data_IF_189862178370
#
_entry.id   IF_189862178370
#
_cell.length_a   1.000
_cell.length_b   1.000
_cell.length_c   1.000
_cell.angle_alpha   90.00
_cell.angle_beta   90.00
_cell.angle_gamma   90.00
#
_symmetry.space_group_name_H-M   'P 1'
#
loop_
_entity.id
_entity.type
_entity.pdbx_description
1 polymer ?
#
# COMPACT_ATOMS: atom_id res chain seq x y z
N UNK A 1 16.92 15.45 -28.99
CA UNK A 1 17.23 14.10 -29.03
C UNK A 1 17.10 13.50 -28.17
N UNK A 2 16.69 12.31 -27.87
CA UNK A 2 16.30 11.17 -26.74
C UNK A 2 17.34 10.57 -26.20
N UNK A 3 18.28 10.99 -25.25
CA UNK A 3 19.22 10.48 -25.02
C UNK A 3 18.63 9.15 -24.65
N UNK A 4 18.40 8.10 -24.81
CA UNK A 4 17.92 6.52 -24.64
C UNK A 4 19.07 6.21 -23.44
N UNK A 5 19.06 5.93 -22.42
CA UNK A 5 19.91 5.98 -21.40
C UNK A 5 20.69 4.50 -21.66
N UNK A 6 21.64 4.40 -21.95
CA UNK A 6 22.22 2.89 -22.01
C UNK A 6 22.44 1.65 -21.29
N UNK A 7 21.83 1.96 -19.49
CA UNK A 7 21.99 1.50 -18.61
C UNK A 7 19.90 0.43 -18.79
N UNK A 8 19.87 -0.52 -18.85
CA UNK A 8 19.25 -1.94 -18.83
C UNK A 8 18.38 -1.67 -17.16
N UNK A 9 17.10 -1.93 -16.74
CA UNK A 9 16.78 -2.16 -15.88
C UNK A 9 15.59 -3.45 -15.95
N UNK A 10 16.00 -4.26 -15.12
CA UNK A 10 15.31 -6.19 -14.70
C UNK A 10 13.83 -5.38 -14.04
N UNK A 11 12.88 -5.42 -13.99
CA UNK A 11 11.77 -5.78 -13.19
C UNK A 11 11.65 -7.09 -13.08
N UNK A 12 11.68 -7.47 -11.72
CA UNK A 12 11.34 -9.01 -11.36
C UNK A 12 9.83 -9.12 -10.48
N UNK A 13 8.94 -9.54 -10.94
CA UNK A 13 7.45 -9.67 -10.47
C UNK A 13 6.23 -8.72 -11.20
N UNK A 14 5.31 -9.45 -11.67
CA UNK A 14 4.42 -8.53 -12.23
C UNK A 14 3.22 -8.23 -11.89
N UNK A 15 3.06 -7.93 -10.23
CA UNK A 15 2.33 -7.30 -9.77
C UNK A 15 2.07 -6.04 -9.77
N UNK A 16 1.13 -5.31 -9.32
CA UNK A 16 1.01 -3.84 -9.24
C UNK A 16 2.00 -3.16 -9.22
N UNK A 17 2.59 -3.33 -8.28
CA UNK A 17 4.21 -2.36 -7.58
C UNK A 17 5.02 -2.61 -9.08
N UNK A 18 5.77 -4.10 -9.68
CA UNK A 18 6.25 -4.21 -10.90
C UNK A 18 6.12 -3.49 -12.38
N UNK A 19 4.38 -3.56 -12.34
CA UNK A 19 3.50 -3.09 -13.24
C UNK A 19 3.97 -1.61 -13.49
N UNK A 20 4.06 -0.59 -12.26
CA UNK A 20 4.20 0.63 -12.07
C UNK A 20 5.86 0.65 -12.26
N UNK A 21 6.96 0.00 -11.23
CA UNK A 21 8.25 0.33 -11.62
C UNK A 21 8.76 0.33 -13.09
N UNK A 22 7.97 -0.78 -14.14
CA UNK A 22 8.01 -0.78 -15.16
C UNK A 22 8.00 0.25 -16.00
N UNK A 23 6.67 0.55 -16.20
CA UNK A 23 6.22 2.22 -16.58
C UNK A 23 7.29 3.32 -16.49
N UNK A 24 7.27 3.26 -14.77
CA UNK A 24 8.00 4.22 -14.54
C UNK A 24 9.29 4.88 -14.83
N UNK A 25 10.34 3.38 -15.00
CA UNK A 25 11.51 3.47 -15.64
C UNK A 25 11.51 3.44 -16.68
N UNK A 26 10.53 3.07 -17.59
CA UNK A 26 10.63 3.48 -19.10
C UNK A 26 10.38 5.01 -19.50
N UNK A 27 9.36 5.31 -18.72
CA UNK A 27 9.10 6.78 -19.16
C UNK A 27 10.46 7.94 -18.36
N UNK A 28 11.05 7.14 -17.95
CA UNK A 28 12.58 7.95 -17.53
C UNK A 28 13.47 7.45 -18.28
N UNK A 29 13.40 6.59 -19.35
CA UNK A 29 14.26 6.88 -20.69
C UNK A 29 14.94 5.71 -20.56
N UNK A 30 14.68 5.08 -19.30
CA UNK A 30 15.82 3.46 -19.36
C UNK A 30 14.79 2.38 -20.20
N UNK A 31 16.01 1.73 -20.67
CA UNK A 31 14.77 0.37 -21.52
C UNK A 31 15.14 -0.56 -20.38
N UNK A 32 13.94 -1.34 -20.08
CA UNK A 32 12.82 -1.82 -19.26
C UNK A 32 13.20 -3.25 -19.90
N UNK A 33 13.10 -4.57 -19.12
CA UNK A 33 12.17 -5.77 -19.46
C UNK A 33 12.48 -6.42 -18.22
N UNK A 34 10.63 -6.49 -18.25
CA UNK A 34 9.95 -6.60 -17.16
C UNK A 34 9.57 -8.05 -17.18
N UNK A 35 9.88 -9.21 -16.07
CA UNK A 35 10.02 -10.54 -16.24
C UNK A 35 9.01 -10.93 -14.86
N UNK A 36 8.10 -11.88 -15.32
CA UNK A 36 6.93 -12.46 -14.54
C UNK A 36 5.88 -12.94 -14.65
N UNK A 37 4.69 -13.72 -13.67
CA UNK A 37 3.55 -14.39 -15.16
C UNK A 37 2.29 -13.19 -15.57
N UNK A 38 1.47 -13.71 -16.17
CA UNK A 38 0.81 -12.45 -16.76
C UNK A 38 0.17 -12.56 -15.47
N UNK A 39 -0.20 -10.98 -15.43
CA UNK A 39 -0.97 -10.53 -14.40
C UNK A 39 -2.71 -10.82 -14.66
N UNK A 40 -2.81 -10.94 -13.34
CA UNK A 40 -3.99 -12.09 -12.24
C UNK A 40 -5.26 -10.81 -12.94
N UNK A 41 -6.20 -10.88 -13.64
CA UNK A 41 -7.34 -9.90 -13.25
C UNK A 41 -8.85 -10.24 -12.56
N UNK A 42 -8.02 -11.36 -11.99
CA UNK A 42 -9.43 -12.35 -10.88
C UNK A 42 -9.03 -11.85 -9.75
N UNK A 43 -8.15 -11.06 -8.78
CA UNK A 43 -8.22 -10.14 -7.35
C UNK A 43 -9.12 -9.34 -7.02
N UNK A 44 -10.07 -10.05 -6.57
CA UNK A 44 -11.41 -9.66 -5.36
C UNK A 44 -11.03 -8.06 -4.77
N UNK A 45 -9.67 -8.17 -4.47
CA UNK A 45 -9.47 -7.09 -3.36
C UNK A 45 -9.64 -5.81 -4.06
N UNK A 46 -9.36 -4.85 -3.33
CA UNK A 46 -9.28 -3.70 -3.53
C UNK A 46 -8.11 -2.42 -2.90
N UNK A 47 -7.74 -1.77 -3.52
CA UNK A 47 -6.74 -0.91 -3.44
C UNK A 47 -7.02 0.56 -2.64
N UNK A 48 -6.54 1.16 -2.23
CA UNK A 48 -6.77 2.35 -1.64
C UNK A 48 -5.83 3.24 -2.02
N UNK A 49 -5.82 4.02 -3.05
CA UNK A 49 -4.37 4.48 -3.40
C UNK A 49 -4.68 6.31 -3.08
N UNK A 50 -3.28 6.72 -1.92
CA UNK A 50 -3.86 7.98 -1.24
C UNK A 50 -3.36 9.49 -2.85
N UNK A 51 -3.84 10.37 -2.79
CA UNK A 51 -3.37 11.47 -3.53
C UNK A 51 -1.65 11.56 -3.84
N UNK A 52 -0.69 11.18 -3.12
CA UNK A 52 0.72 11.30 -4.07
C UNK A 52 0.88 10.20 -4.98
N UNK A 53 0.15 8.76 -4.34
CA UNK A 53 0.32 7.76 -5.46
C UNK A 53 -0.35 7.87 -6.92
N UNK A 54 -1.92 8.71 -6.35
CA UNK A 54 -2.55 8.97 -7.85
C UNK A 54 -1.76 10.25 -8.44
N UNK A 55 -1.02 11.15 -8.20
CA UNK A 55 -0.22 11.57 -8.91
C UNK A 55 0.89 10.87 -9.78
N UNK A 56 1.59 9.72 -9.32
CA UNK A 56 2.61 9.21 -9.78
C UNK A 56 1.48 8.20 -11.21
N UNK A 57 0.08 7.60 -10.49
CA UNK A 57 -0.58 7.04 -12.02
C UNK A 57 -1.13 7.80 -12.97
N UNK A 58 -1.01 9.36 -12.55
CA UNK A 58 -1.65 10.54 -13.90
C UNK A 58 -0.06 10.83 -14.46
N UNK A 59 0.64 10.66 -13.77
CA UNK A 59 1.86 10.95 -15.05
C UNK A 59 2.41 9.82 -15.65
N UNK A 60 1.90 8.49 -15.29
CA UNK A 60 2.13 7.55 -16.32
C UNK A 60 1.01 7.51 -17.10
N UNK A 61 0.00 7.92 -17.34
CA UNK A 61 -0.96 8.27 -18.30
C UNK A 61 -2.33 7.42 -18.11
N UNK A 62 -2.37 6.38 -16.90
CA UNK A 62 -3.12 5.13 -16.50
C UNK A 62 -4.20 5.74 -15.22
N UNK A 63 -4.25 6.91 -15.07
CA UNK A 63 -5.10 7.62 -14.06
C UNK A 63 -6.51 7.43 -14.13
N UNK A 64 -6.85 8.31 -15.84
CA UNK A 64 -8.12 8.51 -16.26
C UNK A 64 -8.88 7.60 -16.50
N UNK A 65 -8.31 6.18 -16.84
CA UNK A 65 -9.18 5.02 -17.58
C UNK A 65 -9.35 4.38 -15.87
N UNK A 66 -9.07 4.92 -14.98
CA UNK A 66 -9.02 4.13 -13.38
C UNK A 66 -10.72 4.80 -12.82
N UNK A 67 -10.24 6.68 -13.24
CA UNK A 67 -10.57 7.56 -12.45
C UNK A 67 -12.78 6.61 -12.04
N UNK A 68 -13.40 7.13 -13.24
CA UNK A 68 -14.76 6.43 -13.36
C UNK A 68 -15.41 5.22 -13.07
N UNK A 69 -13.99 4.15 -12.30
CA UNK A 69 -14.52 3.14 -11.63
C UNK A 69 -13.77 2.81 -10.33
N UNK A 70 -13.60 4.21 -9.80
CA UNK A 70 -12.93 3.91 -8.53
C UNK A 70 -14.21 4.96 -7.58
N UNK A 71 -13.62 4.78 -6.31
CA UNK A 71 -14.72 5.76 -5.30
C UNK A 71 -13.87 6.42 -4.99
N UNK A 72 -14.30 7.52 -4.95
CA UNK A 72 -12.95 9.05 -3.77
C UNK A 72 -13.49 8.31 -1.93
N UNK A 73 -12.35 9.26 -1.50
CA UNK A 73 -12.24 8.54 -0.17
C UNK A 73 -12.12 10.29 0.89
N UNK A 74 -13.14 10.60 0.84
CA UNK A 74 -13.29 11.99 1.22
C UNK A 74 -13.34 12.39 2.86
N UNK A 75 -13.82 11.07 3.50
CA UNK A 75 -13.87 10.76 4.92
C UNK A 75 -13.48 9.64 5.28
N UNK A 76 -12.53 9.73 6.26
CA UNK A 76 -11.69 8.38 7.25
C UNK A 76 -12.51 8.61 8.66
N UNK A 77 -13.10 7.84 9.39
CA UNK A 77 -13.77 7.77 10.46
C UNK A 77 -13.38 6.55 11.36
N UNK A 78 -13.16 6.51 12.73
CA UNK A 78 -12.60 5.60 13.46
C UNK A 78 -13.35 5.76 14.74
N UNK A 79 -13.86 4.22 14.60
CA UNK A 79 -15.05 4.48 15.42
C UNK A 79 -14.72 3.32 16.49
N UNK A 80 -14.63 3.73 18.42
CA UNK A 80 -14.42 2.49 18.84
C UNK A 80 -15.71 1.67 19.17
N UNK A 81 -15.30 0.53 18.59
CA UNK A 81 -16.39 -0.32 18.67
C UNK A 81 -15.95 -1.53 19.79
N UNK A 82 -15.52 -1.76 20.30
CA UNK A 82 -14.77 -2.30 21.68
C UNK A 82 -16.05 -2.54 22.74
N UNK A 83 -16.40 -3.52 23.43
CA UNK A 83 -17.19 -3.77 24.61
C UNK A 83 -16.20 -3.39 25.65
N UNK A 84 -15.12 -2.64 25.77
CA UNK A 84 -14.22 -2.49 27.07
C UNK A 84 -15.23 -1.48 28.19
N UNK A 85 -14.69 -1.14 28.79
CA UNK A 85 -15.52 -0.61 30.20
C UNK A 85 -14.89 1.05 29.28
N UNK A 86 -13.40 1.95 29.09
CA UNK A 86 -13.22 2.89 28.25
C UNK A 86 -13.58 3.03 26.91
N UNK A 87 -13.95 3.76 26.34
CA UNK A 87 -14.16 3.86 24.56
C UNK A 87 -13.32 4.85 24.42
N UNK A 88 -13.02 4.94 23.23
CA UNK A 88 -12.64 6.22 22.30
C UNK A 88 -13.24 6.85 21.76
N UNK A 89 -13.30 8.38 21.99
CA UNK A 89 -14.50 8.86 21.11
C UNK A 89 -14.44 8.96 19.62
N UNK A 90 -15.29 8.43 18.74
CA UNK A 90 -15.39 8.81 17.14
C UNK A 90 -14.37 9.87 16.81
N UNK A 91 -13.68 9.63 15.94
CA UNK A 91 -12.51 10.49 15.51
C UNK A 91 -12.60 10.72 13.36
N UNK A 92 -13.73 11.65 13.22
CA UNK A 92 -13.67 11.63 11.78
C UNK A 92 -12.44 12.83 11.34
N UNK A 93 -11.84 12.35 10.45
CA UNK A 93 -10.94 13.12 9.64
C UNK A 93 -12.11 13.57 7.91
N UNK A 94 -11.38 14.54 7.43
CA UNK A 94 -12.35 15.30 5.90
C UNK A 94 -11.03 15.76 5.23
N UNK A 95 -10.93 15.50 4.29
CA UNK A 95 -10.00 15.78 3.39
C UNK A 95 -9.98 17.62 3.15
N UNK A 96 -11.01 18.44 3.43
CA UNK A 96 -11.37 19.48 3.05
C UNK A 96 -10.39 20.37 4.25
N UNK A 97 -10.55 19.82 5.67
CA UNK A 97 -9.16 20.22 6.47
C UNK A 97 -8.32 20.43 6.06
N UNK A 98 -7.65 19.90 5.39
CA UNK A 98 -6.42 19.92 4.55
C UNK A 98 -5.97 20.66 3.35
N UNK A 99 -7.28 21.17 2.67
CA UNK A 99 -7.77 21.77 1.28
C UNK A 99 -7.58 20.36 0.44
N UNK A 100 -8.21 19.40 0.69
CA UNK A 100 -8.01 18.32 -0.69
C UNK A 100 -9.02 18.12 -1.02
N UNK A 101 -10.10 17.52 -2.14
CA UNK A 101 -10.93 17.63 -2.11
C UNK A 101 -11.42 15.93 -1.80
N UNK A 102 -10.31 15.34 -1.88
CA UNK A 102 -10.44 13.32 -1.24
C UNK A 102 -8.86 13.22 -0.99
N UNK A 103 -9.23 12.35 -0.07
CA UNK A 103 -7.27 11.50 0.63
C UNK A 103 -7.36 10.73 -0.47
N UNK A 104 -7.63 10.41 -1.51
CA UNK A 104 -7.08 9.29 -2.83
C UNK A 104 -8.53 8.62 -3.12
N UNK A 105 -8.43 7.52 -3.55
CA UNK A 105 -9.44 6.86 -4.41
C UNK A 105 -9.03 5.26 -4.08
N UNK A 106 -10.68 4.37 -3.36
CA UNK A 106 -10.45 3.03 -3.82
C UNK A 106 -10.41 2.57 -4.85
N UNK A 107 -9.75 1.61 -5.29
CA UNK A 107 -9.60 0.95 -6.64
C UNK A 107 -9.80 -0.91 -6.50
N UNK A 108 -10.83 -1.29 -7.60
CA UNK A 108 -10.68 -2.76 -7.72
C UNK A 108 -9.27 -3.13 -8.31
N UNK A 109 -9.00 -4.22 -7.40
CA UNK A 109 -7.46 -4.81 -8.46
C UNK A 109 -8.05 -5.06 -9.87
N UNK A 110 -8.76 -5.78 -9.71
CA UNK A 110 -9.19 -6.40 -11.10
C UNK A 110 -9.74 -5.09 -12.18
N UNK A 111 -9.31 -3.68 -11.64
CA UNK A 111 -9.46 -2.80 -12.73
C UNK A 111 -8.12 -2.53 -12.93
N UNK A 112 -7.95 -2.04 -11.64
CA UNK A 112 -6.02 -1.75 -11.37
C UNK A 112 -4.91 -2.50 -12.64
N UNK A 113 -4.94 -3.51 -11.96
CA UNK A 113 -3.78 -4.81 -12.63
C UNK A 113 -4.00 -5.13 -13.96
N UNK A 114 -5.40 -5.06 -14.29
CA UNK A 114 -5.34 -5.12 -16.10
C UNK A 114 -5.24 -4.06 -16.81
N UNK A 115 -4.82 -2.57 -16.24
CA UNK A 115 -4.67 -1.17 -17.13
C UNK A 115 -3.66 -0.59 -16.96
N UNK A 116 -2.98 -1.28 -15.78
CA UNK A 116 -1.34 -0.72 -15.76
C UNK A 116 -0.92 -2.28 -16.48
N UNK A 117 -1.12 -3.80 -16.94
CA UNK A 117 -0.82 -4.45 -17.97
C UNK A 117 -0.84 -3.92 -19.22
N UNK A 118 -1.76 -3.30 -19.73
CA UNK A 118 -2.26 -2.53 -21.02
C UNK A 118 -1.35 -1.31 -21.22
N UNK A 119 -1.44 -0.86 -20.56
CA UNK A 119 -0.23 0.94 -20.35
C UNK A 119 1.09 -0.14 -20.92
N UNK A 120 1.66 -1.37 -19.92
CA UNK A 120 3.03 -1.91 -19.77
C UNK A 120 3.24 -2.49 -21.33
N UNK A 121 2.21 -3.48 -21.96
CA UNK A 121 2.08 -3.45 -23.08
C UNK A 121 2.10 -2.71 -24.62
N UNK A 122 1.60 -1.33 -24.07
CA UNK A 122 1.67 -0.52 -24.89
C UNK A 122 3.14 0.35 -25.36
N UNK A 123 3.86 0.42 -24.28
CA UNK A 123 4.96 1.23 -24.13
C UNK A 123 6.34 0.24 -25.04
N UNK A 124 6.96 0.99 -26.09
CA UNK A 124 8.10 0.55 -26.86
C UNK A 124 9.25 0.54 -25.91
N UNK A 125 9.10 1.08 -24.82
CA UNK A 125 10.65 0.92 -24.25
C UNK A 125 10.59 -0.46 -23.17
N UNK A 126 9.42 -1.42 -22.72
CA UNK A 126 9.75 -2.73 -22.15
C UNK A 126 9.51 -3.51 -22.83
N UNK A 127 10.58 -4.45 -22.83
CA UNK A 127 10.30 -5.67 -23.05
C UNK A 127 9.75 -6.95 -21.85
N UNK A 128 8.46 -7.69 -22.44
CA UNK A 128 7.30 -7.94 -21.71
C UNK A 128 8.04 -9.41 -22.04
N UNK A 129 8.50 -10.25 -20.38
CA UNK A 129 9.11 -11.67 -20.80
C UNK A 129 8.00 -11.81 -19.52
N UNK A 130 6.97 -13.05 -20.33
CA UNK A 130 6.05 -13.88 -19.16
C UNK A 130 6.42 -14.62 -18.99
N UNK A 131 7.30 -15.22 -18.24
CA UNK A 131 8.41 -15.98 -17.28
C UNK A 131 9.16 -15.52 -16.24
N UNK A 132 9.14 -16.22 -14.64
CA UNK A 132 9.09 -15.64 -13.38
C UNK A 132 10.98 -16.17 -13.72
N UNK A 133 11.34 -15.11 -13.00
CA UNK A 133 13.38 -15.19 -12.55
C UNK A 133 12.56 -16.73 -11.60
N UNK A 134 14.14 -17.66 -12.16
CA UNK A 134 14.45 -18.97 -11.31
C UNK A 134 15.08 -18.71 -10.46
N UNK A 135 16.75 -18.11 -11.02
CA UNK A 135 17.47 -18.14 -10.43
C UNK A 135 18.07 -16.60 -10.84
N UNK A 136 19.67 -16.31 -9.83
CA UNK A 136 20.33 -14.76 -10.13
C UNK A 136 21.57 -14.95 -9.73
N UNK A 137 22.62 -14.61 -10.45
CA UNK A 137 24.08 -14.70 -10.37
C UNK A 137 24.24 -13.01 -9.99
N UNK A 138 24.62 -12.26 -9.36
CA UNK A 138 25.08 -11.13 -8.57
C UNK A 138 26.69 -10.63 -9.06
N UNK A 139 27.04 -9.66 -9.97
CA UNK A 139 28.18 -9.56 -9.69
C UNK A 139 28.87 -7.76 -9.38
N UNK A 140 29.55 -7.44 -9.34
CA UNK A 140 30.04 -5.91 -9.23
C UNK A 140 29.44 -4.83 -10.49
N UNK A 141 28.78 -5.49 -11.65
CA UNK A 141 28.46 -4.85 -12.87
C UNK A 141 27.14 -5.09 -13.26
N UNK A 142 26.54 -5.84 -12.61
CA UNK A 142 25.24 -6.48 -13.79
C UNK A 142 24.56 -7.51 -12.36
N UNK A 143 23.24 -7.39 -12.66
CA UNK A 143 22.79 -8.49 -12.11
C UNK A 143 22.12 -9.63 -13.23
N UNK A 144 22.13 -10.58 -13.08
CA UNK A 144 21.86 -11.56 -14.17
C UNK A 144 21.03 -12.25 -13.67
N UNK A 145 19.73 -12.73 -14.87
CA UNK A 145 18.62 -13.11 -13.99
C UNK A 145 18.18 -15.01 -15.06
N UNK A 146 17.97 -16.22 -14.33
CA UNK A 146 17.67 -17.19 -15.50
C UNK A 146 16.13 -17.01 -15.55
N UNK A 147 15.60 -17.11 -16.48
CA UNK A 147 14.43 -17.27 -16.34
C UNK A 147 13.74 -18.87 -16.66
N UNK A 148 12.63 -18.99 -16.20
CA UNK A 148 12.12 -20.40 -15.87
C UNK A 148 12.34 -20.79 -17.59
N UNK A 149 11.83 -20.31 -18.61
CA UNK A 149 12.03 -20.77 -19.76
C UNK A 149 13.39 -20.75 -20.47
N UNK A 150 14.51 -20.97 -19.42
CA UNK A 150 15.96 -21.16 -19.86
C UNK A 150 16.27 -19.39 -20.61
N UNK A 151 15.51 -18.43 -20.82
CA UNK A 151 16.50 -17.62 -20.98
C UNK A 151 16.87 -16.49 -20.06
N UNK A 152 18.33 -15.77 -20.82
CA UNK A 152 18.99 -15.32 -19.44
C UNK A 152 18.76 -13.46 -19.87
N UNK A 153 18.98 -13.32 -18.91
CA UNK A 153 19.21 -11.85 -18.76
C UNK A 153 19.67 -10.89 -17.69
N UNK A 154 20.51 -9.86 -18.58
CA UNK A 154 21.44 -9.15 -17.51
C UNK A 154 21.20 -7.33 -17.95
N UNK A 155 20.97 -7.20 -16.55
CA UNK A 155 21.04 -5.72 -16.25
C UNK A 155 21.79 -4.83 -15.36
N UNK A 156 21.80 -3.40 -15.73
CA UNK A 156 22.85 -2.80 -14.86
C UNK A 156 22.16 -2.61 -12.80
N UNK A 157 20.74 -2.67 -13.11
CA UNK A 157 19.33 -2.67 -11.91
C UNK A 157 18.71 -3.93 -11.99
N UNK A 158 18.49 -4.41 -11.09
CA UNK A 158 17.47 -5.47 -10.80
C UNK A 158 16.87 -4.64 -9.73
N UNK A 159 15.36 -4.60 -10.12
CA UNK A 159 13.68 -3.96 -9.01
C UNK A 159 13.16 -4.79 -9.00
N UNK A 160 13.31 -5.90 -7.32
CA UNK A 160 12.57 -6.44 -6.67
C UNK A 160 11.10 -6.52 -6.39
N UNK A 161 10.24 -7.01 -7.33
CA UNK A 161 8.90 -6.40 -7.29
C UNK A 161 8.00 -8.03 -7.02
N UNK A 162 8.60 -8.68 -6.54
CA UNK A 162 8.75 -10.32 -6.77
C UNK A 162 7.61 -10.77 -5.78
N UNK A 163 7.24 -9.97 -4.75
CA UNK A 163 6.51 -10.02 -3.50
C UNK A 163 7.02 -10.58 -2.36
N UNK A 164 6.45 -10.96 -1.32
CA UNK A 164 6.63 -11.07 0.45
C UNK A 164 7.92 -12.25 0.52
N UNK A 165 7.98 -13.34 -0.50
CA UNK A 165 8.83 -14.04 -0.32
C UNK A 165 10.09 -13.75 -1.81
N UNK A 166 10.47 -12.67 -1.95
CA UNK A 166 10.98 -12.28 -3.34
C UNK A 166 12.29 -12.84 -2.86
N UNK A 167 12.82 -13.91 -3.48
CA UNK A 167 13.87 -14.44 -4.04
C UNK A 167 15.16 -13.96 -4.93
N UNK A 168 14.59 -12.50 -5.20
CA UNK A 168 15.73 -11.41 -5.90
C UNK A 168 16.39 -10.58 -4.29
N UNK A 169 15.65 -10.74 -2.97
CA UNK A 169 15.97 -10.14 -2.24
C UNK A 169 16.88 -10.96 -1.29
N UNK A 170 16.76 -12.25 -1.37
CA UNK A 170 17.47 -13.52 -0.98
C UNK A 170 18.91 -13.81 -1.94
N UNK A 171 18.67 -13.38 -2.82
CA UNK A 171 20.12 -13.66 -3.96
C UNK A 171 20.98 -12.47 -3.83
N UNK A 172 20.18 -11.26 -3.39
CA UNK A 172 21.16 -9.94 -2.72
C UNK A 172 22.15 -10.49 -1.58
N UNK A 173 21.69 -11.48 -0.57
CA UNK A 173 21.87 -11.12 0.82
C UNK A 173 20.95 -10.69 1.63
N UNK A 174 20.13 -10.12 1.32
CA UNK A 174 19.17 -9.38 2.18
C UNK A 174 18.39 -10.12 2.97
N UNK A 175 19.05 -10.01 4.12
CA UNK A 175 17.56 -10.97 5.18
C UNK A 175 16.54 -10.38 5.61
N UNK A 176 15.41 -11.04 5.45
CA UNK A 176 14.41 -10.18 6.37
C UNK A 176 14.09 -11.05 7.43
N UNK A 177 13.64 -9.61 8.14
CA UNK A 177 13.10 -9.82 9.58
C UNK A 177 11.21 -10.20 9.48
N UNK A 178 10.59 -11.60 9.75
CA UNK A 178 9.72 -11.92 9.58
C UNK A 178 8.56 -12.01 10.94
N UNK A 179 7.53 -11.18 11.22
CA UNK A 179 6.19 -11.58 12.67
C UNK A 179 5.43 -11.75 12.04
N UNK A 180 4.86 -13.28 12.53
CA UNK A 180 3.58 -13.41 12.40
C UNK A 180 2.78 -13.16 13.34
N UNK A 181 1.38 -12.44 13.05
CA UNK A 181 0.39 -12.23 14.20
C UNK A 181 -0.69 -13.20 14.49
N UNK A 182 -1.58 -13.22 15.59
CA UNK A 182 -2.52 -14.50 15.73
C UNK A 182 -3.55 -13.51 15.28
N UNK A 183 -3.85 -13.22 14.17
CA UNK A 183 -4.25 -12.56 13.74
C UNK A 183 -4.58 -13.09 12.39
N UNK A 184 -6.11 -12.90 11.17
CA UNK A 184 -6.25 -13.23 10.28
C UNK A 184 -7.41 -12.08 9.59
N UNK A 185 -7.47 -11.46 8.47
CA UNK A 185 -7.97 -10.93 7.70
C UNK A 185 -8.74 -11.64 6.61
N UNK A 186 -10.26 -11.68 6.78
CA UNK A 186 -11.15 -11.78 6.52
C UNK A 186 -11.86 -10.57 5.12
N UNK A 187 -11.59 -11.11 3.72
CA UNK A 187 -11.82 -9.77 2.92
C UNK A 187 -12.87 -9.96 1.89
N UNK A 188 -13.86 -9.21 1.61
CA UNK A 188 -14.71 -9.37 0.96
C UNK A 188 -15.23 -8.21 -0.05
N UNK A 189 -16.18 -8.12 -0.89
CA UNK A 189 -16.97 -6.86 -1.25
C UNK A 189 -18.36 -7.32 -0.68
N UNK A 190 -19.48 -6.03 -0.24
CA UNK A 190 -20.98 -6.37 -0.23
C UNK A 190 -21.49 -4.73 -0.79
N UNK A 191 -22.75 -4.89 -1.02
CA UNK A 191 -23.79 -4.07 -1.20
C UNK A 191 -24.31 -3.91 -0.29
N UNK A 192 -24.74 -2.66 -0.38
CA UNK A 192 -25.70 -2.07 1.22
C UNK A 192 -26.86 -0.68 0.57
N UNK A 193 -27.87 -1.02 1.59
CA UNK A 193 -29.19 0.00 0.96
C UNK A 193 -28.65 1.69 0.92
N UNK A 194 -28.28 1.97 2.06
CA UNK A 194 -27.72 3.23 2.53
C UNK A 194 -26.45 3.91 1.87
N UNK A 195 -26.40 5.18 1.43
CA UNK A 195 -24.92 6.11 0.97
C UNK A 195 -23.95 6.17 2.06
N UNK A 196 -22.67 6.03 1.76
CA UNK A 196 -21.57 5.90 2.01
C UNK A 196 -21.26 7.55 2.25
N UNK A 197 -21.73 7.93 1.73
CA UNK A 197 -21.02 9.81 1.40
C UNK A 197 -19.74 9.41 1.32
N UNK A 198 -18.79 8.64 0.10
CA UNK A 198 -17.29 8.57 0.36
C UNK A 198 -16.64 8.49 2.09
N UNK A 199 -17.30 7.93 2.43
CA UNK A 199 -16.66 7.94 4.18
C UNK A 199 -16.09 6.65 4.42
N UNK A 200 -14.74 6.33 4.44
CA UNK A 200 -14.29 5.07 5.03
C UNK A 200 -14.43 4.96 6.36
N UNK A 201 -15.16 3.46 6.62
CA UNK A 201 -14.91 3.83 8.21
C UNK A 201 -14.39 2.25 9.13
N UNK A 202 -13.33 2.74 9.92
CA UNK A 202 -12.66 1.99 10.52
C UNK A 202 -13.10 1.43 12.20
N UNK A 203 -13.98 0.30 12.02
CA UNK A 203 -14.68 -0.05 13.74
C UNK A 203 -13.11 -0.87 14.34
N UNK A 204 -12.56 -0.15 15.31
CA UNK A 204 -11.56 -1.01 16.45
C UNK A 204 -12.44 -1.87 17.15
N UNK A 205 -11.96 -3.00 16.88
CA UNK A 205 -12.84 -4.13 18.20
C UNK A 205 -11.30 -4.88 18.62
N UNK A 206 -11.73 -5.80 19.91
CA UNK A 206 -10.97 -6.39 20.33
C UNK A 206 -9.91 -7.56 19.67
N UNK A 207 -10.33 -7.84 18.35
CA UNK A 207 -9.74 -8.77 17.69
C UNK A 207 -8.62 -8.37 16.60
N UNK A 208 -8.79 -6.54 16.36
CA UNK A 208 -8.65 -6.25 15.23
C UNK A 208 -9.21 -4.86 14.58
N UNK A 209 -9.02 -4.23 13.64
CA UNK A 209 -10.13 -3.45 12.73
C UNK A 209 -10.96 -4.15 12.30
N UNK A 210 -12.27 -3.83 11.98
CA UNK A 210 -13.15 -4.31 10.83
C UNK A 210 -12.83 -2.48 10.07
N UNK A 211 -12.65 -2.82 8.86
CA UNK A 211 -12.48 -1.99 7.39
C UNK A 211 -13.67 -1.77 6.98
N UNK A 212 -14.39 -0.89 6.73
CA UNK A 212 -15.44 -0.60 4.99
C UNK A 212 -14.98 0.52 4.71
N UNK A 213 -14.88 0.31 3.45
CA UNK A 213 -14.08 1.09 2.47
C UNK A 213 -14.89 1.32 1.44
N UNK A 214 -15.23 2.61 0.49
CA UNK A 214 -16.09 2.94 -0.39
C UNK A 214 -15.66 2.01 -1.71
N UNK A 215 -17.14 2.12 -2.50
CA UNK A 215 -16.41 1.24 -3.97
C UNK A 215 -17.88 2.14 -4.61
N UNK A 216 -18.02 2.41 -5.92
CA UNK A 216 -18.23 2.99 -6.53
C UNK A 216 -20.34 2.80 -6.41
N UNK A 217 -21.19 3.03 -6.27
CA UNK A 217 -22.35 2.86 -6.31
C UNK A 217 -22.84 2.51 -4.58
N UNK A 218 -23.74 2.10 -4.07
CA UNK A 218 -23.65 1.71 -2.70
C UNK A 218 -23.32 0.28 -2.63
N UNK A 219 -21.84 0.38 -2.95
CA UNK A 219 -20.99 -0.79 -2.64
C UNK A 219 -19.66 -0.10 -1.51
N UNK A 220 -19.32 -1.64 -0.96
CA UNK A 220 -17.56 -1.08 -0.23
C UNK A 220 -17.15 -2.25 -0.82
N UNK A 221 -16.36 -2.17 -0.26
CA UNK A 221 -15.26 -3.48 0.32
C UNK A 221 -15.12 -3.67 1.64
N UNK A 222 -14.79 -4.32 2.64
CA UNK A 222 -14.08 -4.91 3.56
C UNK A 222 -13.46 -5.73 3.89
N UNK A 223 -12.05 -4.95 4.81
CA UNK A 223 -11.19 -6.16 5.28
C UNK A 223 -11.80 -6.10 7.04
N UNK A 224 -11.69 -7.22 7.53
CA UNK A 224 -11.76 -7.89 8.81
C UNK A 224 -10.97 -8.48 9.34
N UNK A 225 -10.34 -7.89 10.40
CA UNK A 225 -9.06 -8.37 11.02
C UNK A 225 -9.69 -9.19 12.23
N UNK A 226 -9.47 -10.48 12.27
CA UNK A 226 -9.98 -11.47 13.80
C UNK A 226 -9.09 -12.28 13.88
N UNK A 227 -8.71 -13.27 14.88
CA UNK A 227 -8.47 -14.68 15.02
C UNK A 227 -8.67 -15.43 13.64
N UNK A 228 -7.52 -16.36 13.57
CA UNK A 228 -7.59 -17.03 12.53
C UNK A 228 -8.75 -18.27 12.42
N UNK A 229 -9.46 -18.86 13.51
CA UNK A 229 -10.66 -19.90 13.52
C UNK A 229 -11.77 -19.03 13.19
N UNK A 230 -12.02 -17.91 14.15
CA UNK A 230 -12.80 -16.64 13.65
C UNK A 230 -13.66 -16.62 12.22
N UNK A 231 -11.77 -16.18 11.49
CA UNK A 231 -11.28 -16.05 9.82
C UNK A 231 -12.48 -17.05 9.28
N UNK A 232 -11.92 -18.58 9.78
CA UNK A 232 -12.41 -19.57 8.88
C UNK A 232 -13.56 -19.95 9.35
N UNK A 233 -14.25 -19.57 10.08
CA UNK A 233 -15.72 -20.23 10.80
C UNK A 233 -16.17 -19.03 9.67
N UNK A 234 -16.42 -17.57 9.73
CA UNK A 234 -16.99 -16.74 9.08
C UNK A 234 -16.92 -16.50 7.41
N UNK A 235 -16.15 -17.22 7.02
CA UNK A 235 -15.65 -17.85 5.75
C UNK A 235 -16.36 -18.73 5.63
N UNK A 236 -16.69 -19.71 5.83
CA UNK A 236 -18.03 -20.89 5.83
C UNK A 236 -19.06 -20.30 5.96
N UNK A 237 -19.50 -19.20 6.05
CA UNK A 237 -20.94 -19.00 6.57
C UNK A 237 -21.84 -19.10 4.94
N UNK A 238 -22.75 -19.44 5.16
CA UNK A 238 -23.74 -19.12 3.99
C UNK A 238 -23.66 -17.41 3.72
N UNK A 239 -24.20 -16.69 2.44
CA UNK A 239 -23.86 -15.47 2.34
C UNK A 239 -24.94 -14.38 2.86
N UNK A 240 -26.34 -15.16 3.34
CA UNK A 240 -27.22 -14.72 4.25
C UNK A 240 -26.61 -14.54 5.64
N UNK A 241 -26.17 -15.25 6.17
CA UNK A 241 -25.86 -15.02 7.63
C UNK A 241 -24.54 -14.48 7.74
N UNK A 242 -23.58 -14.73 6.87
CA UNK A 242 -22.53 -13.58 6.74
C UNK A 242 -22.79 -12.03 6.21
N UNK A 243 -24.35 -11.94 5.67
CA UNK A 243 -24.25 -10.78 5.07
C UNK A 243 -24.85 -10.03 7.04
N UNK A 244 -26.19 -10.74 7.40
CA UNK A 244 -25.99 -10.38 8.54
C UNK A 244 -24.94 -9.86 10.30
N UNK A 245 -24.01 -10.78 9.72
CA UNK A 245 -22.89 -10.45 10.62
C UNK A 245 -22.14 -9.48 10.34
N UNK A 246 -21.70 -8.74 8.69
CA UNK A 246 -20.89 -8.19 8.47
C UNK A 246 -22.48 -6.23 8.89
N UNK A 247 -23.65 -6.98 8.88
CA UNK A 247 -24.29 -5.41 9.03
C UNK A 247 -24.36 -5.40 11.10
N UNK A 248 -24.68 -6.00 11.51
CA UNK A 248 -24.27 -6.01 12.86
C UNK A 248 -23.10 -5.47 13.00
N UNK A 249 -22.40 -5.78 12.70
CA UNK A 249 -20.88 -5.42 12.64
C UNK A 249 -20.74 -3.75 12.61
N UNK A 250 -21.30 -3.15 11.88
CA UNK A 250 -21.03 -1.79 11.39
C UNK A 250 -22.24 -0.99 12.13
N UNK A 251 -23.08 -1.92 13.06
CA UNK A 251 -24.13 -1.33 13.69
C UNK A 251 -25.31 -0.99 12.51
N UNK A 252 -25.78 -1.75 11.38
CA UNK A 252 -26.63 -1.23 10.50
C UNK A 252 -26.37 0.22 9.56
N UNK A 253 -25.31 0.95 10.25
CA UNK A 253 -24.84 2.41 9.51
C UNK A 253 -25.62 2.43 8.09
N UNK A 254 -24.84 1.26 7.38
CA UNK A 254 -25.13 1.64 6.15
C UNK A 254 -26.47 0.74 5.45
N UNK A 255 -27.51 0.25 6.80
CA UNK A 255 -28.59 -0.48 6.36
C UNK A 255 -28.44 -2.03 6.21
N UNK A 256 -29.51 -2.43 5.05
CA UNK A 256 -29.24 -3.85 4.72
C UNK A 256 -27.83 -3.97 4.08
N UNK A 257 -27.49 -4.86 4.33
CA UNK A 257 -26.08 -5.76 3.43
C UNK A 257 -26.44 -6.79 2.47
N UNK A 258 -26.00 -6.83 1.39
CA UNK A 258 -25.81 -8.43 0.73
C UNK A 258 -23.93 -8.53 0.45
N UNK A 259 -23.60 -9.31 0.94
CA UNK A 259 -21.87 -9.61 0.81
C UNK A 259 -21.77 -10.59 -0.84
N UNK A 260 -21.02 -9.82 -1.26
CA UNK A 260 -20.60 -10.44 -2.98
C UNK A 260 -19.56 -11.95 -2.59
N UNK A 261 -19.80 -12.51 -3.85
CA UNK A 261 -18.89 -13.55 -4.50
C UNK A 261 -17.29 -13.44 -3.87
N UNK A 262 -16.56 -14.14 -3.27
CA UNK A 262 -15.01 -14.15 -3.65
C UNK A 262 -14.31 -13.73 -2.11
N UNK A 263 -15.23 -13.45 -1.62
CA UNK A 263 -14.42 -13.59 0.08
C UNK A 263 -12.93 -14.58 -0.27
N UNK A 264 -12.10 -13.76 0.41
CA UNK A 264 -10.89 -14.77 1.11
C UNK A 264 -10.27 -14.20 2.38
N UNK A 265 -9.67 -14.81 3.02
CA UNK A 265 -9.02 -15.14 4.36
C UNK A 265 -7.05 -15.17 3.81
N UNK A 266 -6.67 -14.07 4.81
CA UNK A 266 -5.07 -13.86 4.64
C UNK A 266 -4.71 -14.08 5.97
N UNK A 267 -3.55 -15.09 6.80
CA UNK A 267 -3.03 -14.87 7.31
C UNK A 267 -2.04 -13.47 7.96
N UNK A 268 -1.77 -12.75 8.90
CA UNK A 268 -1.22 -11.45 8.98
C UNK A 268 0.11 -11.59 9.28
N UNK A 269 0.86 -10.91 8.86
CA UNK A 269 2.07 -10.81 9.26
C UNK A 269 3.04 -10.05 8.69
N UNK A 270 4.08 -8.89 8.75
CA UNK A 270 4.47 -8.17 8.91
C UNK A 270 6.02 -8.41 8.62
N UNK A 271 6.68 -8.28 7.42
CA UNK A 271 8.27 -8.36 7.20
C UNK A 271 9.06 -7.24 6.47
N UNK A 272 10.01 -6.92 7.20
CA UNK A 272 11.04 -5.64 6.97
C UNK A 272 12.88 -6.02 6.63
N UNK A 273 13.25 -5.81 5.85
CA UNK A 273 14.63 -6.17 5.41
C UNK A 273 15.76 -5.21 6.32
N UNK A 274 16.43 -5.80 6.58
CA UNK A 274 17.86 -4.85 6.98
C UNK A 274 18.43 -4.18 6.13
N UNK A 275 18.07 -3.95 5.28
CA UNK A 275 18.66 -3.55 4.03
C UNK A 275 17.65 -3.26 2.66
N UNK A 276 17.22 -1.63 1.91
CA UNK A 276 16.39 -1.70 0.94
C UNK A 276 17.25 -2.13 -0.50
N UNK A 277 17.94 -1.89 -0.84
CA UNK A 277 18.84 -2.72 -2.05
C UNK A 277 20.54 -2.80 -1.34
N UNK A 278 21.22 -3.88 -2.09
CA UNK A 278 22.18 -4.23 -2.44
C UNK A 278 22.53 -5.01 -3.10
N UNK A 279 23.80 -4.93 -3.86
CA UNK A 279 24.24 -6.13 -4.58
C UNK A 279 23.47 -5.90 -5.90
N UNK A 280 23.13 -4.63 -6.38
CA UNK A 280 22.72 -4.17 -8.34
C UNK A 280 20.88 -4.50 -7.81
N UNK A 281 20.50 -5.21 -6.38
CA UNK A 281 19.02 -5.23 -6.01
C UNK A 281 18.74 -4.43 -5.32
N UNK A 282 17.05 -3.54 -6.21
CA UNK A 282 16.62 -2.48 -4.83
C UNK A 282 15.18 -3.23 -4.68
N UNK A 283 15.04 -3.08 -3.61
CA UNK A 283 13.22 -4.13 -3.28
C UNK A 283 12.41 -2.98 -3.29
N UNK A 284 11.32 -3.43 -3.83
CA UNK A 284 10.06 -2.12 -4.00
C UNK A 284 8.90 -3.22 -3.61
N UNK A 285 7.50 -2.34 -3.09
CA UNK A 285 6.69 -3.29 -2.44
C UNK A 285 6.13 -4.31 -1.82
N UNK A 286 6.09 -5.00 -1.47
CA UNK A 286 5.73 -6.33 -0.45
C UNK A 286 7.41 -7.23 -0.80
N UNK A 287 8.54 -6.60 -1.76
CA UNK A 287 9.71 -7.46 -1.03
C UNK A 287 10.39 -6.53 -0.51
N UNK A 288 10.20 -5.32 -0.13
CA UNK A 288 10.37 -4.50 0.65
C UNK A 288 9.68 -4.31 2.06
N UNK A 289 8.86 -4.40 2.19
CA UNK A 289 7.90 -4.29 3.38
C UNK A 289 6.58 -5.29 3.16
N UNK A 290 6.36 -5.84 4.18
CA UNK A 290 5.03 -6.55 4.77
C UNK A 290 4.25 -5.54 5.60
N UNK A 291 3.11 -5.38 5.63
CA UNK A 291 2.67 -5.05 6.83
C UNK A 291 0.74 -5.31 7.13
N UNK A 292 0.49 -5.62 8.26
CA UNK A 292 -1.11 -5.69 8.27
C UNK A 292 -1.46 -4.46 7.80
N UNK A 293 -2.75 -4.96 7.03
CA UNK A 293 -4.26 -4.16 6.20
C UNK A 293 -4.61 -3.13 6.98
N UNK A 294 -3.43 -2.42 7.84
CA UNK A 294 -3.82 -0.96 8.57
C UNK A 294 -3.55 -0.14 7.86
N UNK A 295 -4.75 0.80 7.48
CA UNK A 295 -4.33 2.24 7.34
C UNK A 295 -3.80 2.61 5.46
N UNK A 296 -4.43 1.52 4.74
CA UNK A 296 -3.93 0.92 3.19
C UNK A 296 -2.61 1.71 2.74
N UNK A 297 -1.32 1.09 3.86
CA UNK A 297 -0.26 1.16 3.17
C UNK A 297 0.40 0.32 2.42
N UNK A 298 0.11 -0.39 2.14
CA UNK A 298 0.65 -1.42 1.15
C UNK A 298 1.63 -0.98 0.15
N UNK A 299 0.52 -1.10 -1.33
CA UNK A 299 0.77 -0.27 -2.54
C UNK A 299 1.18 1.22 -1.98
N UNK A 300 0.72 1.99 -1.60
CA UNK A 300 1.14 3.41 -1.35
C UNK A 300 2.55 4.04 -1.10
N UNK A 301 3.14 3.04 -0.19
CA UNK A 301 4.33 2.85 0.02
C UNK A 301 5.26 2.26 -1.39
N UNK A 302 5.43 1.29 -1.87
CA UNK A 302 5.72 0.53 -2.73
C UNK A 302 5.78 1.54 -4.08
N UNK A 303 4.48 2.57 -4.13
CA UNK A 303 5.20 3.20 -5.59
C UNK A 303 5.94 4.31 -4.85
N UNK A 304 5.65 4.94 -3.52
CA UNK A 304 6.99 5.65 -3.20
C UNK A 304 8.33 5.04 -3.12
N UNK A 305 8.12 4.16 -2.96
CA UNK A 305 9.81 3.42 -3.16
C UNK A 305 9.98 3.42 -4.81
N UNK A 306 9.14 3.22 -5.56
CA UNK A 306 9.21 3.04 -6.98
C UNK A 306 10.26 4.50 -7.30
N UNK A 307 9.12 5.40 -7.03
CA UNK A 307 9.49 7.09 -7.39
C UNK A 307 10.88 7.38 -6.63
N UNK A 308 10.89 7.12 -5.41
CA UNK A 308 12.57 7.48 -4.79
C UNK A 308 13.58 6.66 -5.87
N UNK A 309 13.32 5.66 -5.82
CA UNK A 309 14.35 4.79 -6.79
C UNK A 309 14.18 5.15 -8.08
N UNK A 310 13.28 5.72 -8.93
CA UNK A 310 13.68 5.86 -10.73
C UNK A 310 14.66 7.61 -10.48
N UNK A 311 13.81 8.41 -9.18
CA UNK A 311 14.83 9.90 -9.20
C UNK A 311 16.09 9.36 -8.85
N UNK A 312 16.56 8.78 -7.94
CA UNK A 312 17.82 8.42 -7.83
C UNK A 312 19.11 7.40 -9.30
N UNK A 313 18.19 6.64 -9.50
CA UNK A 313 18.69 6.03 -10.96
C UNK A 313 18.81 6.98 -12.19
N UNK A 314 17.98 7.87 -12.29
CA UNK A 314 17.73 9.28 -13.23
C UNK A 314 19.34 10.07 -13.03
N UNK A 315 19.27 10.42 -11.95
CA UNK A 315 20.71 11.31 -11.68
C UNK A 315 21.97 10.53 -11.77
N UNK A 316 22.15 8.85 -11.22
CA UNK A 316 23.20 8.16 -12.13
C UNK A 316 22.78 7.32 -13.52
N UNK A 317 22.32 7.69 -14.16
CA UNK A 317 21.73 6.92 -15.33
C UNK A 317 22.87 6.10 -16.13
N UNK A 318 24.53 6.36 -15.99
CA UNK A 318 25.23 5.28 -16.25
C UNK A 318 25.49 4.22 -15.75
N UNK A 319 24.74 4.39 -13.99
CA UNK A 319 24.85 2.68 -13.56
C UNK A 319 23.98 2.99 -12.31
N UNK A 320 22.82 3.32 -12.71
CA UNK A 320 21.50 2.89 -11.43
C UNK A 320 21.99 2.12 -10.61
N UNK A 321 22.72 1.05 -10.66
CA UNK A 321 22.52 -0.39 -10.05
C UNK A 321 23.98 0.07 -8.75
N UNK A 322 24.72 1.12 -8.91
CA UNK A 322 25.68 1.05 -8.26
C UNK A 322 26.02 1.65 -6.34
N UNK A 323 26.62 0.63 -5.85
CA UNK A 323 26.37 0.73 -4.42
C UNK A 323 26.03 2.28 -4.15
N UNK A 324 27.15 3.40 -4.70
CA UNK A 324 26.21 4.67 -4.20
C UNK A 324 25.08 5.11 -4.34
N UNK A 325 24.09 4.31 -5.19
CA UNK A 325 22.71 4.57 -5.97
C UNK A 325 22.04 3.82 -5.03
N UNK A 326 22.43 2.36 -4.59
CA UNK A 326 21.69 1.34 -3.67
C UNK A 326 21.92 2.24 -2.31
N UNK A 327 22.71 2.78 -1.79
CA UNK A 327 23.08 3.29 -0.55
C UNK A 327 22.38 4.52 -0.39
N UNK A 328 22.29 5.14 -0.84
CA UNK A 328 20.86 6.29 -1.03
C UNK A 328 20.12 6.27 -1.14
N UNK A 329 19.56 4.94 -1.83
CA UNK A 329 17.59 4.60 -1.72
C UNK A 329 17.79 3.83 -0.49
N UNK A 330 18.77 3.13 -0.12
CA UNK A 330 18.55 2.57 1.25
C UNK A 330 18.16 3.48 2.55
N UNK A 331 19.18 4.43 2.49
CA UNK A 331 18.88 5.59 3.47
C UNK A 331 17.85 5.95 3.14
N UNK A 332 17.31 7.06 2.58
CA UNK A 332 15.69 7.53 1.88
C UNK A 332 14.72 6.55 2.19
N UNK A 333 14.99 5.51 2.15
CA UNK A 333 13.82 4.37 2.73
C UNK A 333 13.39 4.04 4.17
N UNK A 334 14.55 3.70 4.59
CA UNK A 334 14.69 3.67 5.78
C UNK A 334 13.91 3.96 6.98
N UNK A 335 13.89 5.77 6.69
CA UNK A 335 13.50 6.60 7.99
C UNK A 335 11.55 6.67 8.27
N UNK A 336 11.35 6.59 6.29
CA UNK A 336 9.97 6.46 6.44
C UNK A 336 9.31 4.96 6.94
N UNK A 337 10.10 3.98 6.27
CA UNK A 337 9.40 2.58 6.19
C UNK A 337 9.90 2.29 7.77
N UNK A 338 10.78 2.30 8.97
CA UNK A 338 10.87 2.17 10.10
C UNK A 338 9.78 2.78 11.01
N UNK A 339 9.64 4.29 10.50
CA UNK A 339 8.67 5.18 11.26
C UNK A 339 7.30 4.84 11.11
N UNK A 340 6.93 4.12 9.99
CA UNK A 340 5.22 3.71 10.05
C UNK A 340 5.25 2.34 10.23
N UNK A 341 6.32 1.11 9.98
CA UNK A 341 6.54 -0.27 10.63
C UNK A 341 5.89 0.19 12.53
N UNK A 342 6.85 1.21 12.70
CA UNK A 342 6.48 0.86 14.13
C UNK A 342 5.22 1.72 14.39
N UNK A 343 4.49 2.95 13.94
CA UNK A 343 3.23 3.20 13.86
C UNK A 343 2.18 1.92 14.42
N UNK A 344 2.17 1.28 13.02
CA UNK A 344 1.03 0.06 12.66
C UNK A 344 1.31 -1.16 13.45
N UNK A 345 2.56 -1.37 14.14
CA UNK A 345 2.85 -1.95 15.35
C UNK A 345 2.30 -2.10 16.77
N UNK A 346 2.22 -0.12 17.15
CA UNK A 346 2.24 0.12 18.29
C UNK A 346 0.60 0.23 17.82
N UNK A 347 -0.17 0.85 17.23
CA UNK A 347 -1.67 0.76 16.66
C UNK A 347 -2.05 -0.54 16.98
N UNK A 348 -1.73 -2.23 16.27
CA UNK A 348 -2.34 -2.77 16.63
C UNK A 348 -2.40 -3.82 18.00
N UNK A 349 -1.07 -3.34 18.83
CA UNK A 349 -0.54 -3.60 19.87
C UNK A 349 -1.60 -2.75 20.81
N UNK A 350 -1.94 -2.17 20.90
CA UNK A 350 -3.01 -0.61 21.77
C UNK A 350 -4.14 -1.06 21.57
N UNK A 351 -4.71 -2.23 20.15
CA UNK A 351 -5.96 -2.79 19.62
C UNK A 351 -5.97 -3.89 20.38
N UNK A 352 -4.93 -4.49 20.20
CA UNK A 352 -5.05 -6.25 21.41
C UNK A 352 -4.76 -6.10 23.02
N UNK A 353 -4.20 -4.59 23.32
CA UNK A 353 -4.21 -4.29 24.48
C UNK A 353 -5.65 -4.32 25.91
N UNK A 354 -5.68 -5.74 26.54
CA UNK A 354 -6.77 -5.23 27.43
C UNK A 354 -6.47 -4.42 28.70
N UNK A 355 -5.32 -3.75 28.63
CA UNK A 355 -4.89 -3.23 29.74
C UNK A 355 -5.37 -1.66 30.38
N UNK A 356 -5.78 -1.39 30.91
CA UNK A 356 -6.33 0.08 31.01
C UNK A 356 -5.94 0.92 31.25
N UNK A 357 -4.59 1.20 31.54
CA UNK A 357 -3.93 2.00 31.02
C UNK A 357 -3.37 2.31 29.22
N UNK A 358 -3.07 1.27 28.89
CA UNK A 358 -3.32 1.52 27.57
C UNK A 358 -4.44 2.06 26.94
N UNK A 359 -6.09 1.62 27.33
CA UNK A 359 -7.31 1.71 26.69
C UNK A 359 -7.26 3.39 27.26
N UNK A 360 -6.91 3.87 28.16
CA UNK A 360 -6.70 5.48 28.57
C UNK A 360 -5.90 6.20 27.84
N UNK A 361 -4.81 5.68 27.22
CA UNK A 361 -3.90 6.16 26.69
C UNK A 361 -4.04 6.70 24.99
N UNK A 362 -5.00 5.47 24.66
CA UNK A 362 -5.69 5.59 23.09
C UNK A 362 -6.27 6.34 23.25
N UNK A 363 -7.84 6.17 24.35
CA UNK A 363 -8.41 7.22 24.37
C UNK A 363 -8.29 8.47 24.18
N UNK A 364 -7.62 9.14 24.58
CA UNK A 364 -6.75 10.61 25.92
C UNK A 364 -6.40 10.76 24.15
N UNK A 365 -5.73 9.94 23.27
CA UNK A 365 -4.39 10.37 21.93
C UNK A 365 -5.91 10.68 21.30
N UNK A 366 -6.65 9.86 21.08
CA UNK A 366 -7.89 9.98 19.76
C UNK A 366 -9.00 11.02 20.85
N UNK A 367 -8.98 11.26 21.63
CA UNK A 367 -10.02 12.59 22.24
C UNK A 367 -9.00 13.52 21.97
N UNK A 368 -7.89 13.69 22.20
CA UNK A 368 -7.46 15.22 21.29
C UNK A 368 -7.53 15.46 20.13
N UNK A 369 -6.82 14.39 19.01
CA UNK A 369 -7.32 14.65 17.93
C UNK A 369 -8.74 14.50 17.27
N UNK A 370 -9.52 14.26 17.74
CA UNK A 370 -11.22 14.83 17.56
C UNK A 370 -10.94 16.54 18.33
N UNK A 371 -10.33 16.72 19.01
CA UNK A 371 -10.88 18.02 19.60
C UNK A 371 -10.38 19.06 18.76
N UNK A 372 -8.61 18.54 18.44
CA UNK A 372 -7.80 19.49 18.33
C UNK A 372 -7.68 19.86 16.81
N UNK A 373 -8.72 20.77 16.20
CA UNK A 373 -8.17 20.86 14.39
C UNK A 373 -6.59 21.11 13.75
N UNK A 374 -6.19 21.68 14.44
CA UNK A 374 -4.57 21.85 14.05
C UNK A 374 -3.55 20.54 13.99
N UNK A 375 -3.77 19.80 15.15
CA UNK A 375 -3.01 18.53 15.52
C UNK A 375 -3.52 17.34 14.05
N UNK A 376 -4.69 17.12 14.11
CA UNK A 376 -5.45 16.71 13.02
C UNK A 376 -5.13 16.78 11.86
N UNK A 377 -5.42 18.03 11.57
CA UNK A 377 -4.62 18.37 10.10
C UNK A 377 -3.16 18.24 10.37
N UNK A 378 -2.56 18.39 10.90
CA UNK A 378 -0.96 17.72 11.23
C UNK A 378 -0.75 16.54 10.77
N UNK A 379 -1.22 15.54 11.52
CA UNK A 379 -1.24 14.02 10.98
C UNK A 379 -2.30 13.76 9.91
N UNK A 380 -3.04 14.41 9.29
CA UNK A 380 -3.29 13.91 8.40
C UNK A 380 -2.30 14.10 6.89
N UNK A 381 -1.78 15.29 7.02
CA UNK A 381 -0.69 15.84 5.89
C UNK A 381 0.39 14.94 5.99
N UNK A 382 0.85 14.39 7.78
CA UNK A 382 2.05 13.29 7.80
C UNK A 382 1.79 12.20 7.26
N UNK A 383 0.25 11.49 7.38
CA UNK A 383 -0.26 10.14 6.75
C UNK A 383 -0.01 10.41 5.51
N UNK A 384 -0.49 11.41 4.64
CA UNK A 384 -0.21 11.58 2.90
C UNK A 384 1.01 11.34 2.82
N UNK A 385 1.77 12.50 3.35
CA UNK A 385 3.60 12.61 3.07
C UNK A 385 4.56 13.26 3.75
N UNK A 386 5.04 12.16 4.46
CA UNK A 386 6.44 12.30 5.29
C UNK A 386 6.47 13.90 5.30
N UNK A 387 6.70 15.02 6.10
CA UNK A 387 7.20 16.08 6.28
C UNK A 387 6.07 17.02 5.79
N UNK A 388 5.23 16.56 5.55
CA UNK A 388 4.71 17.58 5.08
C UNK A 388 3.56 18.68 6.14
N UNK A 389 3.41 17.76 7.57
CA UNK A 389 2.70 18.56 8.31
C UNK A 389 3.64 19.57 8.76
N UNK A 390 5.43 19.24 8.91
CA UNK A 390 6.05 20.39 9.57
C UNK A 390 6.51 21.91 8.63
N UNK A 391 5.85 21.39 7.37
CA UNK A 391 6.38 22.43 6.33
C UNK A 391 5.04 22.93 6.65
N UNK A 392 3.95 22.51 6.41
CA UNK A 392 2.92 23.58 6.60
C UNK A 392 2.70 24.48 7.74
N UNK A 393 3.21 23.70 9.15
CA UNK A 393 3.52 24.40 10.79
C UNK A 393 4.87 25.52 10.61
N UNK A 394 5.65 25.12 9.85
CA UNK A 394 6.69 26.59 9.51
C UNK A 394 6.33 27.44 8.74
N UNK A 395 5.48 27.46 7.82
CA UNK A 395 4.49 28.12 6.61
C UNK A 395 3.96 29.31 7.33
N UNK A 396 3.24 28.63 8.16
CA UNK A 396 2.06 29.27 9.05
C UNK A 396 2.49 29.91 10.03
N UNK A 397 3.84 29.44 10.66
CA UNK A 397 4.64 30.64 11.38
C UNK A 397 5.62 31.83 10.76
N UNK A 398 5.65 31.36 9.17
CA UNK A 398 6.35 32.41 8.98
C UNK A 398 5.39 33.48 8.38
N UNK A 399 3.97 33.36 8.14
CA UNK A 399 3.18 34.27 7.92
C UNK A 399 2.21 35.10 8.95
N UNK A 400 2.58 34.77 10.01
CA UNK A 400 1.92 35.24 11.57
C UNK A 400 3.10 35.84 12.31
N UNK A 401 4.14 36.10 11.38
CA UNK A 401 5.21 37.63 11.79
C UNK A 401 5.33 38.48 11.06
N UNK A 402 4.48 39.62 11.84
CA UNK A 402 4.13 40.86 10.87
C UNK A 402 5.91 41.51 10.75
N UNK A 403 6.41 42.42 9.53
CA UNK A 403 7.18 43.09 9.08
C UNK A 403 7.65 44.30 9.97
#
# INVERSE_FOLDING_TARGET
>A
MDHQKTARILVAGSGPAGLIAALGFAEAGFAVTLAGPAANGQDGRTTALMNPALKVLERLGVLAELKPKAAPLKVMRIVDATRRLVRSPTVTFRATEIGEEQFGLNLPNNVLVPALARAVAAHAGIERRKSMVESWRLDAAHAHAVLADGSEISASLAVAADGRLSPAREAAGIAASVRSYPQAALVLNFSHRSDHAFTSTEFHTETGPFTQVPLPGNRSSLVWVVKPETATELAALDDATLSQRVEEQMQSMLGRVTVEPGRQVYPLSAASPGRFAQNRVALVGEAAHVFPPIGAQGLNLGIRDIDDLIGIASENSSDPGSEKCLATYDTRRRPDILARSSAVNLLNRSLLSDMLPAQLARSAGLGVLGSFAPLRAFFMREGLRPGSGFQALAGGLRKQSPR
#
